data_IF_319819617961
#
_entry.id   IF_319819617961
#
_cell.length_a   1.000
_cell.length_b   1.000
_cell.length_c   1.000
_cell.angle_alpha   90.00
_cell.angle_beta   90.00
_cell.angle_gamma   90.00
#
_symmetry.space_group_name_H-M   'P 1'
#
loop_
_entity.id
_entity.type
_entity.pdbx_description
1 polymer ?
#
# COMPACT_ATOMS: atom_id res chain seq x y z
N UNK A 1 11.04 7.97 22.62
CA UNK A 1 11.67 6.63 22.39
C UNK A 1 12.11 6.87 20.98
N UNK A 2 14.05 6.69 21.23
CA UNK A 2 15.04 6.22 20.14
C UNK A 2 14.70 5.06 19.44
N UNK A 3 13.74 5.25 18.95
CA UNK A 3 13.75 3.65 17.62
C UNK A 3 15.16 3.70 17.40
N UNK A 4 15.73 2.29 17.38
CA UNK A 4 16.66 2.08 16.84
C UNK A 4 16.91 2.24 14.98
N UNK A 5 17.63 3.10 14.46
CA UNK A 5 17.47 3.19 13.23
C UNK A 5 17.56 1.99 11.99
N UNK A 6 16.78 1.43 11.51
CA UNK A 6 17.38 -0.03 10.65
C UNK A 6 17.07 0.36 9.08
N UNK A 7 18.19 -0.22 8.69
CA UNK A 7 17.73 -0.50 6.86
C UNK A 7 16.68 -1.04 6.43
N UNK A 8 16.19 -0.67 5.61
CA UNK A 8 14.94 -1.34 4.48
C UNK A 8 16.06 -2.33 3.81
N UNK A 9 15.48 -3.18 3.30
CA UNK A 9 15.89 -4.70 2.28
C UNK A 9 15.65 -4.04 1.15
N UNK A 10 14.54 -3.16 0.94
CA UNK A 10 14.05 -2.21 -0.40
C UNK A 10 13.48 -0.76 -0.16
N UNK A 11 13.91 -0.18 -0.58
CA UNK A 11 13.62 1.37 -0.95
C UNK A 11 12.98 1.90 -2.35
N UNK A 12 11.75 2.27 -2.31
CA UNK A 12 11.86 2.35 -3.97
C UNK A 12 11.37 3.85 -4.22
N UNK A 13 11.37 4.66 -4.60
CA UNK A 13 10.64 6.08 -5.27
C UNK A 13 10.34 6.07 -6.61
N UNK A 14 8.62 6.63 -6.63
CA UNK A 14 8.53 6.41 -8.17
C UNK A 14 7.59 8.02 -8.25
N UNK A 15 7.60 8.04 -9.36
CA UNK A 15 6.60 9.06 -9.91
C UNK A 15 5.27 8.96 -10.36
N UNK A 16 4.09 8.91 -9.24
CA UNK A 16 2.71 8.14 -9.87
C UNK A 16 2.34 8.51 -10.87
N UNK A 17 2.14 9.93 -11.55
CA UNK A 17 1.47 10.39 -12.49
C UNK A 17 2.29 9.47 -14.03
N UNK A 18 3.94 9.01 -13.74
CA UNK A 18 4.85 8.91 -15.11
C UNK A 18 4.70 7.37 -15.09
N UNK A 19 4.65 6.94 -13.74
CA UNK A 19 5.14 5.37 -13.37
C UNK A 19 6.23 5.08 -13.67
N UNK A 20 7.07 6.20 -13.61
CA UNK A 20 8.37 6.31 -13.26
C UNK A 20 9.41 5.73 -11.78
N UNK A 21 9.92 4.91 -11.79
CA UNK A 21 11.02 4.45 -10.74
C UNK A 21 11.92 5.73 -10.67
N UNK A 22 11.94 6.77 -10.14
CA UNK A 22 12.98 7.87 -9.34
C UNK A 22 14.03 7.20 -9.16
N UNK A 23 14.11 6.46 -8.16
CA UNK A 23 14.97 6.25 -7.21
C UNK A 23 14.53 4.59 -6.59
N UNK A 24 16.06 3.96 -6.40
CA UNK A 24 15.47 2.55 -6.08
C UNK A 24 17.19 1.97 -5.04
N UNK A 25 16.77 1.90 -4.24
CA UNK A 25 17.81 1.19 -3.18
C UNK A 25 17.53 -0.50 -2.63
N UNK A 26 18.78 -1.05 -2.78
CA UNK A 26 18.62 -2.35 -2.27
C UNK A 26 19.06 -2.58 -1.07
N UNK A 27 19.36 -4.14 -0.38
CA UNK A 27 19.77 -3.79 0.92
C UNK A 27 21.51 -3.45 1.16
N UNK A 28 21.91 -3.54 -0.32
CA UNK A 28 23.70 -3.41 -0.33
C UNK A 28 23.72 -2.00 -0.50
N UNK A 29 22.93 -1.31 -0.63
CA UNK A 29 22.81 0.24 -0.84
C UNK A 29 22.00 1.17 0.18
N UNK A 30 21.16 0.12 1.05
CA UNK A 30 20.12 0.89 2.55
C UNK A 30 20.84 1.36 3.25
N UNK A 31 21.22 2.66 3.63
CA UNK A 31 22.13 3.66 4.97
C UNK A 31 21.09 3.90 5.83
N UNK A 32 20.73 4.85 6.55
CA UNK A 32 20.19 5.14 7.72
C UNK A 32 19.50 6.35 7.09
N UNK A 33 20.49 6.94 6.06
CA UNK A 33 19.87 8.54 5.49
C UNK A 33 19.92 7.87 3.67
N UNK A 34 19.07 8.13 3.30
CA UNK A 34 19.46 7.81 1.67
C UNK A 34 18.76 9.19 1.14
N UNK A 35 19.50 9.87 -0.02
CA UNK A 35 19.21 10.91 -0.49
C UNK A 35 19.51 10.75 -2.12
N UNK A 36 17.75 11.39 -2.48
CA UNK A 36 17.69 10.99 -3.66
C UNK A 36 16.85 12.69 -4.68
N UNK A 37 17.05 12.72 -5.67
CA UNK A 37 16.63 14.11 -6.29
C UNK A 37 15.92 13.40 -7.14
N UNK A 38 14.47 14.71 -6.97
CA UNK A 38 13.44 14.32 -7.46
C UNK A 38 12.43 15.60 -8.25
N UNK A 39 12.03 15.05 -8.97
CA UNK A 39 11.55 16.72 -9.60
C UNK A 39 10.57 17.14 -9.12
N UNK A 40 10.75 18.71 -9.13
CA UNK A 40 9.39 19.37 -8.43
C UNK A 40 8.22 19.14 -8.95
N UNK A 41 7.06 19.70 -7.71
CA UNK A 41 5.75 19.51 -8.46
C UNK A 41 5.10 17.89 -8.95
N UNK A 42 5.43 17.30 -8.38
CA UNK A 42 5.56 15.54 -8.36
C UNK A 42 4.40 15.22 -7.45
N UNK A 43 3.50 13.94 -7.51
CA UNK A 43 3.19 13.20 -6.50
C UNK A 43 4.44 11.79 -6.56
N UNK A 44 4.77 11.83 -5.11
CA UNK A 44 5.48 10.52 -5.26
C UNK A 44 5.21 9.16 -4.88
N UNK A 45 5.45 8.24 -5.25
CA UNK A 45 4.85 7.12 -4.20
C UNK A 45 6.02 6.35 -3.32
N UNK A 46 6.63 6.23 -2.20
CA UNK A 46 7.40 5.74 -1.16
C UNK A 46 7.15 4.24 -0.57
N UNK A 47 7.71 3.49 -1.41
CA UNK A 47 7.89 2.10 -0.73
C UNK A 47 8.90 1.57 0.26
N UNK A 48 8.95 1.49 1.15
CA UNK A 48 10.10 0.43 1.94
C UNK A 48 9.78 -0.97 2.63
N UNK A 49 10.14 -2.27 2.01
CA UNK A 49 10.05 -3.04 2.38
C UNK A 49 11.68 -3.91 3.50
N UNK A 50 11.18 -4.70 4.25
CA UNK A 50 11.87 -5.05 5.11
C UNK A 50 11.31 -6.39 5.89
N UNK A 51 12.00 -7.46 6.06
CA UNK A 51 11.89 -9.03 6.64
C UNK A 51 11.33 -8.58 7.63
N UNK A 52 10.07 -9.36 8.18
CA UNK A 52 9.68 -9.06 9.52
C UNK A 52 9.10 -8.19 9.61
N UNK A 53 8.78 -7.05 8.96
CA UNK A 53 8.64 -5.80 9.21
C UNK A 53 7.00 -5.73 8.07
N UNK A 54 5.64 -4.77 8.51
CA UNK A 54 5.30 -4.02 7.71
C UNK A 54 5.70 -3.58 6.46
N UNK A 55 5.38 -3.85 5.19
CA UNK A 55 5.52 -2.39 4.07
C UNK A 55 5.75 -1.23 4.69
N UNK A 56 6.38 0.05 4.28
CA UNK A 56 5.76 1.18 4.03
C UNK A 56 5.40 1.64 2.93
N UNK A 57 3.91 1.85 2.89
CA UNK A 57 3.49 2.61 1.42
C UNK A 57 2.86 4.21 1.54
N UNK A 58 3.32 4.71 0.87
CA UNK A 58 2.72 6.58 1.23
C UNK A 58 3.11 7.71 -0.03
N UNK A 59 2.39 8.45 0.10
CA UNK A 59 2.64 9.50 -1.32
C UNK A 59 2.90 10.27 -0.62
N UNK A 60 4.01 11.29 -1.32
CA UNK A 60 4.44 12.46 -0.72
C UNK A 60 4.33 13.39 -2.53
N UNK A 61 3.95 14.82 -1.59
CA UNK A 61 3.48 15.87 -2.83
C UNK A 61 4.92 16.30 -2.91
N UNK A 62 5.67 16.68 -3.89
CA UNK A 62 6.40 17.67 -3.72
C UNK A 62 6.21 19.25 -4.33
N UNK A 63 6.34 19.94 -3.70
CA UNK A 63 6.14 21.34 -3.81
C UNK A 63 6.70 22.48 -4.63
N UNK A 64 6.83 23.32 -4.99
CA UNK A 64 7.78 24.33 -5.71
C UNK A 64 8.95 24.36 -4.48
N UNK A 65 9.87 24.34 -5.49
CA UNK A 65 11.25 24.62 -4.49
C UNK A 65 11.24 26.32 -4.06
N UNK A 66 10.91 26.69 -2.61
CA UNK A 66 11.43 27.86 -2.06
C UNK A 66 12.73 27.78 -1.80
N UNK A 67 13.83 28.11 -2.74
CA UNK A 67 14.81 27.28 -2.55
C UNK A 67 15.52 26.55 -2.18
N UNK A 68 17.17 26.56 -2.10
CA UNK A 68 17.86 25.34 -1.23
C UNK A 68 16.86 24.59 -0.47
N UNK A 69 15.98 23.88 -0.96
CA UNK A 69 15.30 22.78 0.03
C UNK A 69 15.41 21.48 -0.50
N UNK A 70 15.94 20.77 1.08
CA UNK A 70 15.97 19.03 1.19
C UNK A 70 14.70 19.04 1.85
N UNK A 71 13.72 18.04 1.38
CA UNK A 71 12.34 17.54 1.64
C UNK A 71 13.37 16.45 2.92
N UNK A 72 12.97 16.19 3.86
CA UNK A 72 13.42 15.22 4.79
C UNK A 72 12.02 14.26 5.00
N UNK A 73 11.99 13.19 4.87
CA UNK A 73 11.12 11.66 4.88
C UNK A 73 11.19 11.14 5.57
N UNK A 74 10.68 10.62 6.96
CA UNK A 74 10.95 9.87 8.14
C UNK A 74 10.39 8.34 8.09
N UNK A 75 10.70 7.19 7.77
CA UNK A 75 10.47 6.03 7.14
C UNK A 75 10.30 5.42 8.41
N UNK A 76 8.72 4.84 9.29
CA UNK A 76 8.85 4.63 10.32
C UNK A 76 8.16 2.91 10.14
N UNK A 77 9.43 1.56 9.87
CA UNK A 77 8.76 0.38 9.74
C UNK A 77 7.99 -0.17 10.82
N UNK A 78 6.98 -1.14 10.99
CA UNK A 78 6.60 -1.67 12.37
C UNK A 78 6.94 -3.25 11.70
N UNK A 79 7.42 -4.10 13.39
CA UNK A 79 7.45 -5.09 13.31
C UNK A 79 6.22 -6.11 12.73
N UNK A 80 6.06 -6.87 11.99
CA UNK A 80 4.85 -7.92 11.58
C UNK A 80 3.98 -8.25 12.70
N UNK A 81 2.74 -8.12 13.00
CA UNK A 81 1.96 -8.87 14.17
C UNK A 81 0.72 -9.05 13.81
N UNK A 82 0.16 -10.11 14.35
CA UNK A 82 -1.22 -10.65 13.78
C UNK A 82 -2.23 -9.66 14.26
N UNK A 83 -3.31 -9.36 13.04
CA UNK A 83 -4.44 -8.68 13.43
C UNK A 83 -4.13 -7.27 13.09
N UNK A 84 -2.60 -6.77 12.97
CA UNK A 84 -2.21 -5.48 12.27
C UNK A 84 -2.67 -5.30 10.69
N UNK A 85 -3.30 -4.32 9.78
CA UNK A 85 -3.81 -4.03 9.17
C UNK A 85 -3.08 -2.52 8.00
N UNK A 86 -2.95 -2.93 7.00
CA UNK A 86 -2.05 -2.25 6.26
C UNK A 86 -3.10 -1.30 5.30
N UNK A 87 -3.25 -0.19 4.86
CA UNK A 87 -3.72 0.32 3.65
C UNK A 87 -2.55 0.23 2.51
N UNK A 88 -3.74 -0.33 1.30
CA UNK A 88 -3.15 -0.46 -0.12
C UNK A 88 -2.80 0.83 -0.28
N UNK A 89 -2.28 1.90 -0.57
CA UNK A 89 -2.40 3.39 -0.93
C UNK A 89 -2.29 3.49 -2.40
N UNK A 90 -1.75 2.82 -3.31
CA UNK A 90 -1.35 2.39 -4.55
C UNK A 90 -2.54 1.80 -5.41
N UNK A 91 -3.11 1.05 -4.92
CA UNK A 91 -4.48 0.78 -5.42
C UNK A 91 -5.46 1.26 -6.27
N UNK A 92 -5.69 1.47 -7.14
CA UNK A 92 -6.92 2.30 -8.00
C UNK A 92 -7.73 1.71 -9.11
N UNK A 93 -9.07 1.82 -8.75
CA UNK A 93 -9.89 1.41 -9.45
C UNK A 93 -10.82 2.60 -10.18
N UNK A 94 -11.93 2.39 -11.16
CA UNK A 94 -12.10 3.29 -11.82
C UNK A 94 -13.50 3.27 -11.00
N UNK A 95 -14.55 4.17 -10.74
CA UNK A 95 -15.98 4.73 -10.44
C UNK A 95 -16.92 3.46 -10.49
N UNK A 96 -17.24 2.61 -9.62
CA UNK A 96 -18.34 1.37 -10.07
C UNK A 96 -17.50 0.48 -10.63
N UNK A 97 -16.40 0.32 -10.64
CA UNK A 97 -15.49 -0.94 -11.27
C UNK A 97 -14.93 -1.26 -10.00
N UNK A 98 -14.43 -2.37 -10.61
CA UNK A 98 -13.47 -3.36 -9.48
C UNK A 98 -12.36 -3.96 -10.30
N UNK A 99 -12.02 -3.54 -11.82
CA UNK A 99 -10.82 -3.80 -12.27
C UNK A 99 -9.80 -2.74 -11.68
N UNK A 100 -8.65 -3.81 -11.88
CA UNK A 100 -7.55 -2.74 -11.24
C UNK A 100 -6.68 -1.98 -12.96
N UNK A 101 -6.62 -0.86 -11.98
CA UNK A 101 -5.85 0.29 -13.20
C UNK A 101 -4.82 -0.25 -13.38
N UNK A 102 -3.74 0.25 -14.50
CA UNK A 102 -2.24 -0.16 -14.64
C UNK A 102 -1.54 0.50 -13.67
N UNK A 103 -1.77 1.65 -12.97
CA UNK A 103 -1.04 2.40 -12.21
C UNK A 103 -0.97 1.60 -10.74
N UNK A 104 -1.94 0.71 -10.02
CA UNK A 104 -1.84 -0.56 -9.34
C UNK A 104 -0.98 -1.38 -9.43
N UNK A 105 -0.50 -1.57 -10.87
CA UNK A 105 0.59 -3.17 -10.65
C UNK A 105 2.25 -2.26 -9.88
N UNK A 106 2.22 -1.12 -9.75
CA UNK A 106 3.57 -1.11 -9.04
C UNK A 106 3.16 -1.17 -7.54
N UNK A 107 2.27 -1.15 -6.99
CA UNK A 107 1.79 -1.21 -5.24
C UNK A 107 1.99 -2.95 -5.44
N UNK A 108 1.09 -3.60 -6.37
CA UNK A 108 0.96 -4.80 -6.26
C UNK A 108 2.37 -5.76 -6.67
N UNK A 109 3.10 -4.81 -7.40
CA UNK A 109 4.54 -5.42 -7.32
C UNK A 109 5.14 -5.36 -5.83
N UNK A 110 4.80 -4.67 -5.00
CA UNK A 110 5.53 -4.16 -3.70
C UNK A 110 5.28 -4.86 -2.63
N UNK A 111 3.47 -5.46 -3.06
CA UNK A 111 3.10 -6.20 -2.24
C UNK A 111 3.66 -8.15 -2.07
N UNK A 112 3.79 -8.14 -3.74
CA UNK A 112 4.32 -9.23 -3.88
C UNK A 112 5.46 -9.84 -3.32
N UNK A 113 6.23 -8.63 -3.34
CA UNK A 113 7.95 -8.64 -2.53
C UNK A 113 7.61 -9.29 -1.13
N UNK A 114 6.70 -8.12 -0.92
CA UNK A 114 6.70 -8.13 1.03
C UNK A 114 6.38 -9.59 0.92
N UNK A 115 5.58 -9.82 0.33
CA UNK A 115 5.12 -11.98 0.48
C UNK A 115 5.92 -12.81 0.67
N UNK A 116 6.61 -12.15 -0.48
CA UNK A 116 7.72 -13.78 -0.91
C UNK A 116 8.63 -13.37 0.33
N UNK A 117 9.59 -11.95 0.93
CA UNK A 117 10.38 -11.83 1.68
C UNK A 117 9.43 -12.43 3.05
N UNK A 118 8.26 -12.59 3.36
CA UNK A 118 7.98 -13.47 4.55
C UNK A 118 6.95 -14.43 4.28
N UNK A 119 7.49 -15.59 3.67
CA UNK A 119 6.55 -16.66 3.42
C UNK A 119 5.97 -17.58 4.52
N UNK A 120 5.92 -17.01 5.91
CA UNK A 120 5.24 -17.35 7.01
C UNK A 120 3.57 -17.03 7.44
N UNK A 121 3.83 -15.28 6.49
CA UNK A 121 2.45 -15.14 7.07
C UNK A 121 0.95 -15.01 6.14
N UNK A 122 0.34 -14.92 6.56
CA UNK A 122 -1.27 -15.20 6.16
C UNK A 122 -1.90 -14.08 6.61
N UNK A 123 -2.50 -13.57 5.19
CA UNK A 123 -2.84 -12.16 4.95
C UNK A 123 -5.26 -12.36 4.65
N UNK A 124 -5.59 -11.33 5.20
CA UNK A 124 -7.09 -11.27 4.27
C UNK A 124 -6.79 -10.11 4.06
N UNK A 125 -7.14 -9.88 2.48
CA UNK A 125 -7.57 -9.10 1.60
C UNK A 125 -8.65 -8.30 1.54
N UNK A 126 -9.14 -7.06 2.21
CA UNK A 126 -10.30 -6.09 2.62
C UNK A 126 -10.10 -5.25 1.53
N UNK A 127 -11.54 -5.35 0.80
CA UNK A 127 -12.51 -4.19 0.39
C UNK A 127 -13.53 -3.38 0.74
N UNK A 128 -13.08 -2.35 0.94
CA UNK A 128 -14.06 -0.95 1.42
C UNK A 128 -14.70 0.06 0.24
N UNK A 129 -15.57 0.34 0.57
CA UNK A 129 -16.64 1.95 -0.10
C UNK A 129 -16.64 2.84 0.78
N UNK A 130 -17.20 3.67 0.10
CA UNK A 130 -17.75 4.79 0.75
C UNK A 130 -19.30 4.61 1.10
N UNK A 131 -20.07 5.22 1.70
CA UNK A 131 -21.78 4.89 2.03
C UNK A 131 -22.54 5.24 0.79
N UNK A 132 -22.07 6.03 -0.42
CA UNK A 132 -22.51 5.84 -1.56
C UNK A 132 -23.25 4.81 -1.94
N UNK A 133 -25.07 4.43 -2.72
CA UNK A 133 -25.55 3.47 -2.87
C UNK A 133 -25.53 2.47 -1.92
N UNK A 134 -26.63 1.20 -2.54
CA UNK A 134 -26.88 0.33 -1.64
C UNK A 134 -26.11 -0.65 -1.02
N UNK A 135 -26.31 -1.26 0.14
CA UNK A 135 -25.45 -2.26 0.59
C UNK A 135 -24.96 -3.41 0.29
N UNK A 136 -26.32 -3.67 -0.27
CA UNK A 136 -25.61 -5.54 -1.28
C UNK A 136 -25.10 -4.97 -2.41
N UNK A 137 -25.52 -3.71 -3.00
CA UNK A 137 -24.26 -3.17 -4.54
C UNK A 137 -22.47 -2.91 -3.62
N UNK A 138 -22.44 -2.19 -2.41
CA UNK A 138 -20.99 -1.84 -2.05
C UNK A 138 -20.55 -3.05 -1.39
N UNK A 139 -21.36 -3.75 -0.69
CA UNK A 139 -20.63 -5.24 -0.61
C UNK A 139 -19.85 -6.49 -1.55
N UNK A 140 -20.94 -6.23 -2.67
CA UNK A 140 -20.47 -6.97 -4.07
C UNK A 140 -19.57 -6.14 -5.04
N UNK A 141 -19.18 -4.71 -4.89
CA UNK A 141 -18.45 -3.99 -5.61
C UNK A 141 -16.66 -4.32 -4.59
N UNK A 142 -17.18 -4.35 -2.95
CA UNK A 142 -15.84 -4.16 -2.29
C UNK A 142 -15.19 -5.70 -2.71
N UNK A 143 -15.96 -6.79 -2.27
CA UNK A 143 -15.70 -8.02 -2.50
C UNK A 143 -14.63 -8.40 -3.81
N UNK A 144 -15.52 -8.18 -4.91
CA UNK A 144 -15.36 -7.86 -6.32
C UNK A 144 -13.44 -8.03 -6.26
N UNK A 145 -13.60 -5.98 -5.79
CA UNK A 145 -12.44 -5.44 -5.24
C UNK A 145 -11.40 -6.20 -5.22
N UNK A 146 -11.61 -6.86 -3.53
CA UNK A 146 -10.49 -7.31 -2.91
C UNK A 146 -10.48 -8.66 -3.78
N UNK A 147 -10.91 -9.25 -4.59
CA UNK A 147 -10.77 -10.66 -5.23
C UNK A 147 -9.89 -10.52 -6.51
N UNK A 148 -9.96 -9.22 -7.32
CA UNK A 148 -8.93 -8.70 -7.89
C UNK A 148 -7.62 -8.75 -7.62
N UNK A 149 -7.52 -7.95 -6.58
CA UNK A 149 -5.76 -8.20 -6.10
C UNK A 149 -5.99 -9.55 -5.47
N UNK A 150 -6.02 -10.51 -4.51
CA UNK A 150 -6.12 -12.02 -4.52
C UNK A 150 -5.83 -12.67 -5.96
N UNK A 151 -6.52 -12.19 -7.20
CA UNK A 151 -6.34 -13.19 -8.42
C UNK A 151 -4.86 -13.02 -8.92
N UNK A 152 -4.40 -11.35 -8.54
CA UNK A 152 -3.39 -11.21 -9.12
C UNK A 152 -1.90 -11.84 -8.45
N UNK A 153 -2.22 -11.88 -7.49
CA UNK A 153 -1.01 -12.53 -6.31
C UNK A 153 -1.19 -13.93 -6.79
N UNK A 154 -2.02 -14.48 -6.41
CA UNK A 154 -2.51 -15.71 -7.11
C UNK A 154 -1.79 -16.31 -8.67
N UNK A 155 -1.89 -15.50 -9.21
CA UNK A 155 -1.41 -15.57 -10.81
C UNK A 155 0.10 -15.38 -11.11
N UNK A 156 0.73 -14.40 -9.67
CA UNK A 156 2.05 -14.83 -9.32
C UNK A 156 2.67 -15.30 -8.54
N UNK A 157 2.02 -16.92 -8.08
CA UNK A 157 2.41 -17.84 -7.74
C UNK A 157 1.83 -17.40 -5.98
N UNK A 158 1.88 -16.83 -5.29
CA UNK A 158 1.47 -16.56 -3.90
C UNK A 158 -0.03 -17.76 -3.56
N UNK A 159 0.58 -18.24 -2.86
CA UNK A 159 0.04 -19.77 -2.46
C UNK A 159 -1.52 -19.40 -1.62
N UNK A 160 -2.96 -19.63 -2.20
CA UNK A 160 -3.90 -20.06 -1.78
C UNK A 160 -4.02 -19.81 -0.47
N UNK A 161 -3.56 -20.78 0.34
CA UNK A 161 -3.49 -20.95 1.42
C UNK A 161 -3.36 -19.87 2.65
N UNK A 162 -2.60 -19.11 2.00
CA UNK A 162 -1.78 -18.32 2.41
C UNK A 162 -2.74 -16.87 2.81
N UNK A 163 -3.58 -16.98 1.32
CA UNK A 163 -4.69 -15.26 1.18
C UNK A 163 -5.90 -15.44 1.36
N UNK A 164 -6.64 -15.00 1.77
CA UNK A 164 -7.98 -14.75 1.39
C UNK A 164 -8.71 -13.55 1.22
N UNK A 165 -9.44 -13.57 0.51
CA UNK A 165 -10.66 -12.32 0.51
C UNK A 165 -12.01 -11.69 0.88
N UNK A 166 -12.10 -10.33 1.34
CA UNK A 166 -13.45 -10.28 1.79
C UNK A 166 -13.99 -8.09 1.80
N UNK A 167 -14.90 -8.64 1.18
CA UNK A 167 -15.66 -7.34 1.26
C UNK A 167 -16.11 -7.16 2.46
N UNK A 168 -16.04 -5.67 2.79
CA UNK A 168 -17.20 -4.98 3.70
C UNK A 168 -17.91 -3.96 3.89
N UNK A 169 -18.42 -3.45 2.41
CA UNK A 169 -18.63 -2.64 1.79
C UNK A 169 -18.30 -1.24 2.68
N UNK A 170 -19.21 -0.19 2.85
CA UNK A 170 -19.25 0.55 3.75
C UNK A 170 -19.56 0.20 5.50
N UNK A 171 -19.45 -0.62 6.07
CA UNK A 171 -19.36 -1.08 7.04
C UNK A 171 -18.51 -0.95 8.12
N UNK A 172 -16.85 -0.38 7.47
CA UNK A 172 -15.48 -0.02 7.92
C UNK A 172 -15.50 1.40 7.87
N UNK A 173 -15.95 2.59 8.24
CA UNK A 173 -15.17 3.37 7.63
C UNK A 173 -14.32 4.03 8.65
N UNK A 174 -12.85 4.42 8.16
CA UNK A 174 -11.75 5.07 8.25
C UNK A 174 -12.55 6.81 8.96
N UNK A 175 -12.92 7.55 7.66
CA UNK A 175 -12.97 8.92 7.45
C UNK A 175 -14.68 8.78 7.51
N UNK A 176 -15.38 9.99 8.37
CA UNK A 176 -16.23 10.81 8.01
C UNK A 176 -16.74 10.44 6.31
N UNK A 177 -17.74 10.16 6.27
CA UNK A 177 -18.71 9.77 4.76
C UNK A 177 -19.38 11.66 4.62
N UNK A 178 -19.29 12.34 5.13
CA UNK A 178 -19.58 14.20 4.94
C UNK A 178 -18.47 14.48 4.10
N UNK A 179 -17.33 14.29 3.79
CA UNK A 179 -17.04 15.02 2.71
C UNK A 179 -16.27 13.99 1.73
N UNK A 180 -15.71 14.65 0.50
CA UNK A 180 -15.45 14.00 -0.42
C UNK A 180 -13.88 13.36 0.02
N UNK A 181 -13.34 13.91 0.72
CA UNK A 181 -11.54 13.68 1.41
C UNK A 181 -11.89 12.19 2.08
N UNK A 182 -13.02 12.19 3.07
CA UNK A 182 -13.18 11.16 3.83
C UNK A 182 -13.82 10.27 3.22
N UNK A 183 -14.58 10.16 1.92
CA UNK A 183 -15.18 8.87 1.13
C UNK A 183 -13.95 8.45 0.32
N UNK A 184 -12.92 9.40 -0.13
CA UNK A 184 -12.01 8.72 -0.87
C UNK A 184 -11.17 8.10 0.15
N UNK A 185 -10.95 8.09 1.52
CA UNK A 185 -10.48 7.51 2.45
C UNK A 185 -10.98 5.97 2.67
N UNK A 186 -12.38 6.11 2.58
CA UNK A 186 -13.34 5.03 3.05
C UNK A 186 -13.44 3.75 1.59
N UNK A 187 -13.20 4.68 0.44
CA UNK A 187 -12.95 3.80 -0.91
C UNK A 187 -11.47 3.28 -1.00
N UNK A 188 -11.13 2.03 -0.48
CA UNK A 188 -9.57 1.49 -0.23
C UNK A 188 -10.06 0.10 -0.33
N UNK A 189 -8.50 -0.51 -0.74
CA UNK A 189 -8.06 -1.69 -0.44
C UNK A 189 -7.17 -2.01 0.75
N UNK A 190 -7.11 -2.98 1.76
CA UNK A 190 -6.34 -3.10 2.77
C UNK A 190 -5.70 -4.70 2.94
N UNK A 191 -4.87 -5.01 3.56
CA UNK A 191 -4.33 -6.41 4.21
C UNK A 191 -4.20 -6.31 5.51
N UNK A 192 -4.91 -7.76 5.75
CA UNK A 192 -4.71 -7.79 7.55
C UNK A 192 -3.99 -8.91 7.50
N UNK A 193 -3.33 -9.02 8.82
CA UNK A 193 -2.12 -9.91 9.03
C UNK A 193 -3.08 -11.14 9.77
N UNK A 194 -3.04 -12.48 9.16
CA UNK A 194 -3.83 -13.16 9.68
C UNK A 194 -3.21 -14.32 10.78
N UNK A 195 -1.66 -14.30 10.69
CA UNK A 195 -0.82 -14.93 11.46
C UNK A 195 0.63 -14.91 10.99
N UNK A 196 1.64 -14.21 12.09
CA UNK A 196 2.88 -14.71 12.01
C UNK A 196 3.84 -15.72 13.00
N UNK A 197 4.55 -16.01 12.23
CA UNK A 197 5.13 -16.74 13.11
C UNK A 197 5.96 -15.88 14.40
N UNK A 198 6.01 -16.25 15.52
CA UNK A 198 6.24 -15.45 17.05
C UNK A 198 7.83 -15.65 16.77
#
# INVERSE_FOLDING_TARGET
RTGNLISPDYLVLMDVERGDTLAYYDSVYAQKEMLACVPANRLLLVNAIKKGYLYYSDTLRMGTPSGEGTHSCKICLQPIRKDQTLVLKGIFFDVDDYRLKPESCYELQQLLTFLRLNPEIQIEISGHTDNTGSDRHNYQLSENRAFEVYKYLFLNHIDKERMQYKGYGKEQPIAPNDTEEGKAENRRTEIKILSSEE
#
